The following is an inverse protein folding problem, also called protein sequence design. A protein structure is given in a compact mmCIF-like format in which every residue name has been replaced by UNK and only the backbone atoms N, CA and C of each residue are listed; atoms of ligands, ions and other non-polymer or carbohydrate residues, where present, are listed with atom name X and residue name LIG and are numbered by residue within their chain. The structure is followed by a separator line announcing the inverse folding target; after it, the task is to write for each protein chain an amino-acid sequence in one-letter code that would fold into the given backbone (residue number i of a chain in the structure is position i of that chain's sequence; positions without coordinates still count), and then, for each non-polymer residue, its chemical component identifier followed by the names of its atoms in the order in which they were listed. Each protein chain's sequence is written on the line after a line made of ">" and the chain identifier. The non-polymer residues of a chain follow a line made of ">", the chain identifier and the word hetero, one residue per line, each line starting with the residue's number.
data_IF_361178407953
#
_entry.id   IF_361178407953
#
_cell.length_a   1.000
_cell.length_b   1.000
_cell.length_c   1.000
_cell.angle_alpha   90.00
_cell.angle_beta   90.00
_cell.angle_gamma   90.00
#
_symmetry.space_group_name_H-M   'P 1'
#
loop_
_entity.id
_entity.type
_entity.pdbx_description
1 polymer ?
#
# COMPACT_ATOMS: atom_id res chain seq x y z
N UNK A 1 18.48 -7.24 -9.05
CA UNK A 1 19.39 -6.11 -8.78
C UNK A 1 19.32 -6.50 -7.09
N UNK A 2 20.74 -6.77 -6.65
CA UNK A 2 20.95 -7.31 -4.92
C UNK A 2 21.18 -5.86 -4.67
N UNK A 3 20.12 -5.56 -3.51
CA UNK A 3 20.02 -4.82 -2.63
C UNK A 3 21.35 -4.72 -1.40
N UNK A 4 22.06 -3.55 -1.86
CA UNK A 4 23.32 -3.90 -0.88
C UNK A 4 23.06 -2.56 -0.18
N UNK A 5 22.95 -2.72 1.13
CA UNK A 5 22.93 -1.44 2.41
C UNK A 5 24.12 -0.71 2.47
N UNK A 6 25.42 -1.21 2.09
CA UNK A 6 26.72 -0.83 1.98
C UNK A 6 26.48 0.80 0.57
N UNK A 7 25.95 0.09 -0.14
CA UNK A 7 25.66 0.81 -1.38
C UNK A 7 24.74 1.71 -0.82
N UNK A 8 23.55 1.79 -0.06
CA UNK A 8 22.71 2.82 0.17
C UNK A 8 23.52 3.85 1.38
N UNK A 9 23.98 3.17 2.05
CA UNK A 9 25.23 4.17 3.09
C UNK A 9 26.23 4.72 1.96
N UNK A 10 26.66 4.44 1.21
CA UNK A 10 27.73 5.36 0.08
C UNK A 10 27.04 7.01 -0.20
N UNK A 11 26.14 6.33 -0.49
CA UNK A 11 24.33 7.72 -0.86
C UNK A 11 24.57 8.30 -0.44
N UNK A 12 23.98 7.28 1.13
CA UNK A 12 23.74 8.59 2.53
C UNK A 12 24.22 9.24 3.43
N UNK A 13 25.79 9.18 2.82
CA UNK A 13 26.68 9.74 3.41
C UNK A 13 27.43 11.30 2.50
N UNK A 14 26.97 10.63 1.31
CA UNK A 14 27.67 11.54 0.28
C UNK A 14 26.65 12.93 -0.04
N UNK A 15 24.72 12.29 0.13
CA UNK A 15 23.81 13.25 0.68
C UNK A 15 24.22 14.44 1.63
N UNK A 16 24.78 13.11 2.81
CA UNK A 16 25.20 14.51 3.83
C UNK A 16 26.09 15.35 3.62
N UNK A 17 27.11 14.70 3.46
CA UNK A 17 28.37 16.17 2.61
C UNK A 17 27.75 16.92 2.11
N UNK A 18 27.08 16.64 0.72
CA UNK A 18 26.25 17.83 -0.03
C UNK A 18 25.85 18.55 0.32
N UNK A 19 24.39 18.04 1.13
CA UNK A 19 23.24 19.13 1.99
C UNK A 19 24.37 20.17 2.85
N UNK A 20 25.46 19.55 3.89
CA UNK A 20 26.23 20.57 4.50
C UNK A 20 27.31 21.42 3.80
N UNK A 21 27.99 21.08 2.48
CA UNK A 21 28.21 21.81 1.52
C UNK A 21 27.49 22.75 1.15
N UNK A 22 26.29 22.91 0.64
CA UNK A 22 25.15 23.65 0.48
C UNK A 22 24.61 24.65 1.08
N UNK A 23 24.95 24.57 2.81
CA UNK A 23 24.34 24.74 3.57
C UNK A 23 22.98 24.52 3.43
N UNK A 24 22.29 23.67 3.34
CA UNK A 24 21.10 22.97 3.38
C UNK A 24 21.31 22.14 4.94
N UNK A 25 22.22 22.08 5.52
CA UNK A 25 22.29 21.61 6.59
C UNK A 25 22.33 19.96 6.88
N UNK A 26 21.40 19.35 7.98
CA UNK A 26 21.75 18.10 8.48
C UNK A 26 20.41 17.37 7.12
N UNK A 27 20.90 15.64 7.17
CA UNK A 27 19.69 15.14 6.29
C UNK A 27 18.47 15.10 6.83
N UNK A 28 17.85 15.31 8.46
CA UNK A 28 17.23 15.28 9.23
C UNK A 28 16.28 16.92 8.94
N UNK A 29 16.73 17.91 8.67
CA UNK A 29 16.26 18.96 8.29
C UNK A 29 15.73 18.87 6.77
N UNK A 30 16.33 18.10 5.83
CA UNK A 30 16.07 18.14 4.64
C UNK A 30 14.92 17.54 4.05
N UNK A 31 14.69 16.60 5.08
CA UNK A 31 13.35 15.60 5.57
C UNK A 31 12.57 16.26 6.15
N UNK A 32 12.66 17.62 6.70
CA UNK A 32 11.20 18.04 7.09
C UNK A 32 11.07 19.11 5.62
N UNK A 33 11.82 19.83 5.33
CA UNK A 33 11.87 20.39 3.98
C UNK A 33 10.83 19.70 3.00
N UNK A 34 11.28 18.19 2.87
CA UNK A 34 10.58 17.29 2.05
C UNK A 34 8.89 17.24 2.20
N UNK A 35 8.65 16.62 3.54
CA UNK A 35 7.82 17.12 4.34
C UNK A 35 6.67 18.61 4.32
N UNK A 36 7.35 19.56 4.14
CA UNK A 36 6.71 20.66 4.25
C UNK A 36 5.82 20.53 2.75
N UNK A 37 7.03 20.59 1.71
CA UNK A 37 6.89 20.93 0.76
C UNK A 37 5.66 19.43 0.06
N UNK A 38 5.98 18.35 0.03
CA UNK A 38 5.06 17.21 -0.24
C UNK A 38 4.02 16.70 0.54
N UNK A 39 4.70 17.11 1.86
CA UNK A 39 3.45 16.38 2.99
C UNK A 39 4.10 15.07 3.50
N UNK A 40 3.30 14.69 4.81
CA UNK A 40 3.84 13.36 5.63
C UNK A 40 3.17 12.07 4.83
N UNK A 41 4.20 11.47 4.08
CA UNK A 41 3.05 9.79 3.59
C UNK A 41 3.33 9.07 4.98
N UNK A 42 2.47 8.20 5.17
CA UNK A 42 2.03 7.20 6.20
C UNK A 42 1.97 6.03 5.67
N UNK A 43 2.78 4.59 6.30
CA UNK A 43 2.09 3.60 5.51
C UNK A 43 1.95 2.72 6.80
N UNK A 44 1.51 1.60 6.66
CA UNK A 44 0.31 0.50 7.70
C UNK A 44 0.47 -0.49 6.44
N UNK A 45 1.65 -1.58 6.76
CA UNK A 45 2.17 -2.68 6.58
C UNK A 45 1.71 -3.52 7.64
N UNK A 46 0.67 -5.17 7.00
CA UNK A 46 1.22 -5.81 7.98
C UNK A 46 0.61 -7.37 7.07
N UNK A 47 0.42 -8.31 7.88
CA UNK A 47 -0.38 -9.71 7.30
C UNK A 47 -1.42 -10.02 7.96
N UNK A 48 -2.09 -10.51 7.73
CA UNK A 48 -2.89 -11.90 9.15
C UNK A 48 -2.28 -13.26 8.28
N UNK A 49 -2.67 -14.69 9.26
CA UNK A 49 -2.39 -15.36 8.56
C UNK A 49 -3.68 -16.21 8.27
N UNK A 50 -3.44 -16.81 6.95
CA UNK A 50 -4.53 -17.73 6.53
C UNK A 50 -3.88 -19.01 5.64
N UNK A 51 -4.02 -20.29 6.79
CA UNK A 51 -3.74 -21.81 6.32
C UNK A 51 -4.51 -22.59 5.03
N UNK A 52 -5.42 -21.62 4.90
CA UNK A 52 -6.27 -22.29 3.63
C UNK A 52 -6.73 -21.91 2.72
N UNK A 53 -5.60 -22.64 1.77
CA UNK A 53 -5.48 -22.39 0.23
C UNK A 53 -6.90 -21.65 -0.72
N UNK A 54 -7.86 -22.90 -0.04
CA UNK A 54 -9.35 -22.35 -0.69
C UNK A 54 -9.81 -20.90 -0.44
N UNK A 55 -9.84 -20.56 1.29
CA UNK A 55 -10.11 -19.54 1.76
C UNK A 55 -9.72 -18.45 1.48
N UNK A 56 -8.69 -18.24 0.76
CA UNK A 56 -7.66 -17.42 0.36
C UNK A 56 -8.09 -17.36 -1.39
N UNK A 57 -8.30 -18.47 -1.93
CA UNK A 57 -9.02 -18.29 -3.29
C UNK A 57 -10.57 -17.10 -3.12
N UNK A 58 -11.42 -17.94 -2.00
CA UNK A 58 -12.51 -17.36 -2.09
C UNK A 58 -12.55 -15.98 -1.59
N UNK A 59 -11.64 -15.79 -0.42
CA UNK A 59 -11.28 -13.93 -0.39
C UNK A 59 -11.21 -13.16 -2.07
N UNK A 60 -10.32 -13.61 -2.89
CA UNK A 60 -9.56 -13.13 -3.86
C UNK A 60 -10.74 -12.92 -4.92
N UNK A 61 -11.78 -14.04 -5.05
CA UNK A 61 -12.74 -14.43 -6.12
C UNK A 61 -13.70 -13.33 -5.44
N UNK A 62 -13.88 -12.97 -4.53
CA UNK A 62 -14.93 -12.04 -3.65
C UNK A 62 -14.73 -10.66 -3.80
N UNK A 63 -13.32 -10.50 -3.71
CA UNK A 63 -13.05 -9.07 -4.32
C UNK A 63 -12.70 -8.68 -5.57
N UNK A 64 -12.83 -9.38 -6.66
CA UNK A 64 -13.27 -9.62 -7.87
C UNK A 64 -14.50 -9.57 -8.48
N UNK A 65 -15.03 -9.90 -7.48
CA UNK A 65 -16.27 -10.02 -7.86
C UNK A 65 -17.18 -9.96 -9.18
N UNK A 66 -17.12 -11.11 -9.73
CA UNK A 66 -17.51 -11.50 -10.67
C UNK A 66 -16.59 -10.95 -12.15
N UNK A 67 -15.60 -10.06 -11.86
CA UNK A 67 -14.99 -8.65 -12.78
C UNK A 67 -15.41 -7.46 -13.23
N UNK A 68 -16.68 -7.60 -11.57
CA UNK A 68 -16.87 -6.02 -11.82
C UNK A 68 -16.12 -5.14 -11.14
N UNK A 69 -15.40 -5.93 -10.07
CA UNK A 69 -14.50 -5.08 -8.87
C UNK A 69 -15.37 -4.63 -7.88
N UNK A 70 -14.83 -3.67 -6.78
CA UNK A 70 -14.71 -2.81 -5.83
C UNK A 70 -15.22 -1.07 -6.27
N UNK A 71 -16.26 -0.33 -6.12
CA UNK A 71 -15.99 0.50 -6.56
C UNK A 71 -16.12 1.79 -5.45
N UNK A 72 -16.14 1.08 -3.75
CA UNK A 72 -16.31 1.64 -2.96
C UNK A 72 -16.14 0.55 -1.35
N UNK A 73 -15.68 0.82 -0.51
CA UNK A 73 -15.23 0.84 1.01
C UNK A 73 -15.87 1.56 2.19
N UNK A 74 -16.88 0.64 2.79
CA UNK A 74 -17.43 1.48 3.88
C UNK A 74 -18.34 2.49 3.75
N UNK A 75 -18.78 2.22 2.45
CA UNK A 75 -19.61 3.55 1.68
C UNK A 75 -19.12 4.58 1.90
N UNK A 76 -17.48 5.03 2.07
CA UNK A 76 -17.31 6.01 2.68
C UNK A 76 -15.55 6.38 1.47
N UNK A 77 -14.79 5.53 1.19
CA UNK A 77 -13.58 5.63 0.42
C UNK A 77 -13.91 4.96 -1.11
N UNK A 78 -14.06 6.07 -1.87
CA UNK A 78 -14.41 5.77 -2.75
C UNK A 78 -12.89 5.18 -3.99
N UNK A 79 -12.95 4.23 -4.41
CA UNK A 79 -11.82 3.43 -4.83
C UNK A 79 -11.87 4.15 -6.45
N UNK A 80 -10.90 5.03 -7.15
CA UNK A 80 -10.45 5.88 -7.98
C UNK A 80 -10.05 4.46 -9.54
N UNK A 81 -9.29 3.69 -8.90
CA UNK A 81 -8.74 2.51 -9.79
C UNK A 81 -8.29 1.63 -9.26
N UNK A 82 -8.20 0.12 -9.89
CA UNK A 82 -7.84 -1.48 -10.20
C UNK A 82 -6.98 -1.60 -10.57
N UNK A 83 -5.42 -2.62 -9.80
CA UNK A 83 -4.83 -3.60 -10.96
C UNK A 83 -4.64 -4.71 -10.30
N UNK A 84 -5.18 -5.53 -10.66
CA UNK A 84 -5.56 -6.78 -10.25
C UNK A 84 -4.15 -7.70 -10.71
N UNK A 85 -3.25 -8.09 -10.69
CA UNK A 85 -1.76 -8.58 -11.41
C UNK A 85 -2.06 -10.27 -11.21
N UNK A 86 -2.99 -10.14 -10.94
CA UNK A 86 -3.26 -12.10 -10.66
C UNK A 86 -3.91 -12.53 -12.10
N UNK A 87 -4.85 -11.23 -12.77
CA UNK A 87 -5.55 -11.91 -14.00
C UNK A 87 -4.73 -10.70 -15.08
N UNK A 88 -4.27 -9.82 -14.39
CA UNK A 88 -3.47 -8.84 -15.72
C UNK A 88 -4.38 -7.03 -15.99
N UNK A 89 -5.33 -6.97 -14.91
CA UNK A 89 -6.05 -6.13 -15.43
C UNK A 89 -5.88 -4.90 -14.44
N UNK A 90 -5.64 -3.79 -15.51
CA UNK A 90 -5.47 -2.76 -14.92
C UNK A 90 -6.57 -0.95 -15.35
N UNK A 91 -7.14 -0.81 -14.21
CA UNK A 91 -8.35 0.12 -14.69
C UNK A 91 -8.05 1.17 -14.96
N UNK A 92 -6.80 1.51 -14.69
CA UNK A 92 -5.99 3.07 -14.87
C UNK A 92 -5.48 3.02 -16.53
N UNK A 93 -5.30 1.57 -17.54
CA UNK A 93 -5.17 1.75 -18.48
C UNK A 93 -5.84 1.74 -19.70
N UNK A 94 -5.67 2.38 -20.75
CA UNK A 94 -6.44 2.97 -21.84
C UNK A 94 -7.60 1.24 -22.46
N UNK A 95 -6.68 0.12 -22.28
CA UNK A 95 -6.76 -1.03 -22.89
C UNK A 95 -7.70 -1.73 -21.24
N UNK A 96 -7.41 -1.51 -20.27
CA UNK A 96 -7.43 -2.32 -19.23
C UNK A 96 -6.62 -3.42 -18.91
N UNK A 97 -5.47 -3.20 -19.12
CA UNK A 97 -4.68 -4.31 -19.29
C UNK A 97 -3.01 -3.83 -18.72
N UNK A 98 -2.65 -4.17 -17.45
CA UNK A 98 -1.53 -4.15 -16.79
C UNK A 98 -0.26 -4.57 -17.70
N UNK A 99 0.50 -3.03 -17.56
CA UNK A 99 1.86 -3.30 -18.36
C UNK A 99 2.68 -4.28 -17.13
N UNK A 100 2.36 -4.01 -15.75
CA UNK A 100 3.50 -5.24 -14.89
C UNK A 100 3.18 -6.33 -15.24
N UNK A 101 4.32 -7.52 -14.91
CA UNK A 101 3.76 -9.06 -15.23
C UNK A 101 2.86 -9.33 -14.26
N UNK A 102 2.54 -10.36 -14.38
CA UNK A 102 1.13 -11.17 -14.05
C UNK A 102 1.83 -11.74 -12.92
N UNK A 103 1.42 -11.62 -11.32
CA UNK A 103 1.91 -12.27 -10.19
C UNK A 103 0.93 -13.31 -9.39
N UNK A 104 1.31 -14.05 -8.25
CA UNK A 104 0.09 -14.65 -7.86
C UNK A 104 -0.55 -13.43 -7.12
N UNK A 105 -1.63 -14.01 -6.37
CA UNK A 105 -2.64 -13.28 -5.75
C UNK A 105 -1.91 -11.74 -5.29
N UNK A 106 -2.69 -10.82 -5.90
CA UNK A 106 -2.25 -9.72 -6.20
C UNK A 106 -3.03 -8.39 -6.64
N UNK A 107 -3.65 -7.92 -5.66
CA UNK A 107 -4.68 -6.52 -6.12
C UNK A 107 -4.32 -5.00 -5.39
N UNK A 108 -4.03 -4.22 -6.33
CA UNK A 108 -4.10 -3.07 -5.47
C UNK A 108 -5.40 -1.44 -6.07
N UNK A 109 -5.87 -1.08 -4.89
CA UNK A 109 -6.39 -0.22 -4.92
C UNK A 109 -6.06 0.91 -4.93
N UNK A 110 -6.41 2.12 -5.77
CA UNK A 110 -5.90 3.42 -5.80
C UNK A 110 -7.05 4.34 -5.19
N UNK A 111 -7.50 4.78 -4.39
CA UNK A 111 -8.69 5.53 -3.56
C UNK A 111 -8.19 7.01 -4.85
N UNK A 112 -9.67 7.48 -4.02
CA UNK A 112 -9.91 8.70 -4.68
C UNK A 112 -9.19 9.69 -3.56
N UNK A 113 -9.20 9.43 -2.44
CA UNK A 113 -8.48 10.30 -1.20
C UNK A 113 -7.12 10.25 -1.36
N UNK A 114 -6.07 9.18 -2.53
CA UNK A 114 -4.74 9.10 -2.46
C UNK A 114 -4.50 8.25 -1.95
N UNK A 115 -5.33 7.67 -1.29
CA UNK A 115 -4.94 6.22 -0.71
C UNK A 115 -4.49 4.92 -1.23
N UNK A 116 -3.16 4.22 -1.00
CA UNK A 116 -2.95 3.18 -2.28
C UNK A 116 -3.04 2.02 -1.34
N UNK A 117 -3.91 1.08 -1.42
CA UNK A 117 -4.03 -0.11 -0.84
C UNK A 117 -3.88 -2.09 -1.31
N UNK A 118 -2.50 -2.50 -1.73
CA UNK A 118 -1.95 -3.61 -1.83
C UNK A 118 -2.40 -4.66 -0.66
N UNK A 119 -3.11 -5.95 -1.34
CA UNK A 119 -3.92 -6.68 -0.72
C UNK A 119 -3.12 -7.80 -1.74
N UNK A 120 -2.00 -8.75 -1.39
CA UNK A 120 -1.25 -10.26 -1.86
C UNK A 120 -1.16 -11.08 -1.13
N UNK A 121 -0.97 -12.25 -1.75
CA UNK A 121 -0.91 -13.47 -1.06
C UNK A 121 1.03 -13.30 -0.33
N UNK A 122 1.44 -13.54 0.17
CA UNK A 122 3.01 -14.21 0.20
C UNK A 122 3.17 -15.87 -0.56
N UNK A 123 4.14 -15.50 -1.20
CA UNK A 123 4.65 -17.04 -2.18
C UNK A 123 5.07 -18.33 -1.45
N UNK A 124 5.43 -18.19 -0.49
CA UNK A 124 6.02 -19.59 0.45
C UNK A 124 5.63 -19.23 2.09
N UNK A 125 4.63 -18.24 2.70
CA UNK A 125 4.26 -18.17 3.49
C UNK A 125 2.47 -18.04 4.03
N UNK A 126 2.06 -19.00 4.86
CA UNK A 126 0.42 -18.64 4.77
C UNK A 126 0.14 -17.19 5.12
N UNK A 127 0.61 -16.51 4.67
CA UNK A 127 0.69 -14.72 5.02
C UNK A 127 0.12 -14.09 3.92
N UNK A 128 -1.41 -13.54 3.99
CA UNK A 128 -2.61 -12.57 3.35
C UNK A 128 -1.84 -11.42 4.26
N UNK A 129 -1.24 -10.63 3.14
CA UNK A 129 -0.11 -9.33 2.93
C UNK A 129 -0.87 -8.12 2.98
N UNK A 130 -1.14 -6.98 3.73
CA UNK A 130 -1.69 -5.71 3.45
C UNK A 130 -0.89 -4.58 3.39
N UNK A 131 -0.47 -4.01 2.09
CA UNK A 131 0.51 -2.55 1.94
C UNK A 131 -0.71 -1.40 2.10
N UNK A 132 -0.52 -0.34 3.19
CA UNK A 132 -1.22 0.78 2.37
C UNK A 132 -0.95 1.89 3.22
N UNK A 133 -0.97 2.93 2.05
CA UNK A 133 0.14 4.10 2.15
C UNK A 133 -1.20 5.26 1.89
N UNK A 134 -0.74 6.53 2.94
CA UNK A 134 -1.33 7.86 2.73
C UNK A 134 -0.77 8.63 2.26
N UNK A 135 -0.56 9.43 1.04
CA UNK A 135 0.14 10.99 1.07
C UNK A 135 -0.61 12.26 2.11
N UNK A 136 0.13 12.53 2.53
CA UNK A 136 -0.67 13.58 3.55
C UNK A 136 -0.75 15.01 2.60
N UNK A 137 -1.56 15.45 2.82
CA UNK A 137 -2.19 16.63 2.33
C UNK A 137 -1.42 17.89 3.29
N UNK A 138 -1.10 19.20 2.05
CA UNK A 138 -0.39 20.20 2.62
C UNK A 138 -1.04 20.45 3.86
N UNK A 139 -0.16 20.59 4.97
CA UNK A 139 -0.70 21.32 6.43
C UNK A 139 -1.27 20.08 7.40
N UNK A 140 -1.38 19.15 6.83
CA UNK A 140 -1.61 17.86 8.11
C UNK A 140 -0.45 17.42 8.30
N UNK A 141 -0.68 17.07 9.78
CA UNK A 141 0.58 16.44 10.91
C UNK A 141 0.63 15.02 10.70
N UNK A 142 1.86 14.92 10.48
CA UNK A 142 2.00 13.03 10.57
C UNK A 142 0.87 12.27 10.82
N UNK A 143 0.91 13.00 12.40
CA UNK A 143 -0.43 11.99 13.20
C UNK A 143 -1.48 11.91 12.73
N UNK A 144 -2.28 13.29 12.25
CA UNK A 144 -3.62 13.20 11.50
C UNK A 144 -3.78 12.43 10.40
N UNK A 145 -2.59 12.15 9.73
CA UNK A 145 -2.60 11.29 8.61
C UNK A 145 -2.53 10.30 8.63
N UNK A 146 -1.92 9.55 10.12
CA UNK A 146 -1.94 8.35 10.83
C UNK A 146 -3.00 7.54 10.99
N UNK A 147 -3.59 8.77 11.57
CA UNK A 147 -5.20 8.16 12.63
C UNK A 147 -6.26 8.54 11.20
N UNK A 148 -6.03 8.66 10.04
CA UNK A 148 -7.03 8.82 9.30
C UNK A 148 -6.39 7.84 8.47
N UNK A 149 -5.53 7.36 7.87
CA UNK A 149 -5.10 6.21 7.36
C UNK A 149 -5.68 4.66 8.32
N UNK A 150 -5.79 4.82 9.85
CA UNK A 150 -5.99 3.65 11.05
C UNK A 150 -7.10 3.72 10.00
N UNK A 151 -8.48 4.24 10.57
CA UNK A 151 -9.88 4.25 10.09
C UNK A 151 -10.04 3.80 9.02
N UNK A 152 -8.86 3.84 7.89
CA UNK A 152 -9.65 3.22 6.45
C UNK A 152 -8.46 1.63 5.96
N UNK A 153 -7.74 1.71 6.93
CA UNK A 153 -7.09 0.08 6.83
C UNK A 153 -7.86 -0.58 7.82
N UNK A 154 -8.51 -0.67 9.14
CA UNK A 154 -9.80 -1.13 9.64
C UNK A 154 -10.72 -1.56 8.72
N UNK A 155 -11.52 -0.59 8.08
CA UNK A 155 -12.38 -0.79 6.99
C UNK A 155 -12.18 -1.65 5.96
N UNK A 156 -11.31 -1.37 5.09
CA UNK A 156 -10.67 -2.31 4.38
C UNK A 156 -10.52 -3.84 4.58
N UNK A 157 -9.73 -4.39 5.88
CA UNK A 157 -9.76 -5.39 6.53
C UNK A 157 -10.95 -5.91 6.77
N UNK A 158 -11.37 -5.16 7.82
CA UNK A 158 -13.14 -5.55 8.31
C UNK A 158 -13.89 -6.01 7.16
N UNK A 159 -13.97 -5.13 5.78
CA UNK A 159 -14.96 -5.50 4.44
C UNK A 159 -14.36 -6.30 3.71
N UNK A 160 -13.13 -5.85 3.36
CA UNK A 160 -12.15 -6.86 2.21
C UNK A 160 -12.24 -8.38 2.68
N UNK A 161 -11.20 -8.35 3.64
CA UNK A 161 -10.68 -9.65 4.37
C UNK A 161 -11.33 -10.44 5.27
N UNK A 162 -12.55 -9.80 6.14
CA UNK A 162 -13.34 -10.13 6.67
C UNK A 162 -12.58 -11.34 7.75
N UNK A 163 -11.85 -10.85 8.45
CA UNK A 163 -10.60 -11.93 9.15
C UNK A 163 -11.90 -12.54 9.98
N UNK A 164 -12.75 -12.19 10.61
CA UNK A 164 -13.51 -13.06 11.80
C UNK A 164 -14.33 -14.18 11.21
N UNK A 165 -14.75 -13.74 9.97
CA UNK A 165 -15.08 -14.96 8.81
C UNK A 165 -14.87 -15.57 8.58
N UNK A 166 -13.38 -15.55 7.96
CA UNK A 166 -12.50 -16.03 7.36
C UNK A 166 -11.41 -16.79 8.52
N UNK A 167 -11.47 -17.11 10.13
CA UNK A 167 -11.39 -17.31 11.25
C UNK A 167 -9.28 -16.59 10.72
N UNK A 168 -8.63 -15.55 9.88
CA UNK A 168 -7.74 -14.82 9.94
C UNK A 168 -6.88 -14.99 11.08
N UNK A 169 -5.64 -15.43 11.47
CA UNK A 169 -4.81 -15.32 12.79
C UNK A 169 -4.20 -13.61 12.59
N UNK A 170 -4.35 -12.82 13.21
CA UNK A 170 -4.18 -11.40 13.63
C UNK A 170 -2.79 -12.00 13.97
N UNK A 171 -1.17 -11.24 13.79
CA UNK A 171 0.15 -11.32 13.89
C UNK A 171 -0.01 -11.14 16.06
#
# INVERSE_FOLDING_TARGET
>A
MVNIGVCAAAVFAEMATQLKKDGGGTVYMHLQQLYATYGHFVTQNHYVKCYSPSTVQLIFDRLRNQGHYWHVVANKYAIKSIRDLSTGFDSAQPDCRAVLPQSSEMITYSFANGVVATLRTSGTEPKLKYYVESPGGQGLTRQQVADALQLQVAAIIHEMLQPELHHLERP
#
